data_IF_527711220500
#
_entry.id   IF_527711220500
#
_cell.length_a   1.000
_cell.length_b   1.000
_cell.length_c   1.000
_cell.angle_alpha   90.00
_cell.angle_beta   90.00
_cell.angle_gamma   90.00
#
_symmetry.space_group_name_H-M   'P 1'
#
loop_
_entity.id
_entity.type
_entity.pdbx_description
1 polymer ?
#
# COMPACT_ATOMS: atom_id res chain seq x y z
N UNK A 1 22.20 -47.07 30.43
CA UNK A 1 22.71 -46.34 31.36
C UNK A 1 23.42 -47.14 32.20
N UNK A 2 24.70 -46.74 33.10
CA UNK A 2 25.23 -47.70 34.09
C UNK A 2 24.50 -47.95 35.00
N UNK A 3 23.46 -47.34 35.33
CA UNK A 3 22.19 -47.71 36.27
C UNK A 3 21.73 -49.07 35.68
N UNK A 4 21.25 -49.45 34.81
CA UNK A 4 20.83 -50.27 34.18
C UNK A 4 21.68 -51.57 33.97
N UNK A 5 22.91 -51.24 33.99
CA UNK A 5 23.79 -52.31 33.93
C UNK A 5 23.97 -53.16 35.57
N UNK A 6 23.74 -52.37 36.57
CA UNK A 6 23.86 -52.88 38.26
C UNK A 6 25.29 -52.06 38.52
N UNK A 7 26.40 -51.20 37.50
CA UNK A 7 26.86 -50.66 37.86
C UNK A 7 26.94 -49.44 38.75
N UNK A 8 26.22 -49.38 40.08
CA UNK A 8 25.90 -48.42 40.64
C UNK A 8 26.93 -47.51 41.10
N UNK A 9 27.90 -48.05 41.76
CA UNK A 9 29.26 -47.21 42.55
C UNK A 9 29.84 -46.05 41.20
N UNK A 10 29.98 -46.54 40.13
CA UNK A 10 30.44 -46.22 38.70
C UNK A 10 29.95 -45.36 38.48
N UNK A 11 28.28 -45.20 38.78
CA UNK A 11 27.23 -44.52 38.25
C UNK A 11 27.11 -43.00 38.93
N UNK A 12 27.25 -43.43 40.05
CA UNK A 12 27.54 -42.48 41.51
C UNK A 12 28.80 -41.55 41.39
N UNK A 13 30.01 -41.75 41.36
CA UNK A 13 31.35 -41.56 40.79
C UNK A 13 31.23 -40.53 39.52
N UNK A 14 30.76 -41.08 38.79
CA UNK A 14 30.22 -40.02 36.99
C UNK A 14 29.28 -38.90 37.46
N UNK A 15 28.00 -38.94 37.82
CA UNK A 15 27.16 -38.37 38.40
C UNK A 15 27.77 -37.44 39.40
N UNK A 16 28.39 -37.57 41.01
CA UNK A 16 29.31 -36.61 41.48
C UNK A 16 30.25 -36.11 40.51
N UNK A 17 30.61 -36.32 39.86
CA UNK A 17 31.92 -35.36 38.45
C UNK A 17 30.94 -34.41 37.68
N UNK A 18 29.92 -34.99 37.40
CA UNK A 18 28.92 -34.03 36.38
C UNK A 18 28.36 -33.03 37.05
N UNK A 19 27.68 -32.81 38.48
CA UNK A 19 27.35 -31.94 39.15
C UNK A 19 28.19 -31.23 39.73
N UNK A 20 29.54 -31.61 40.09
CA UNK A 20 30.94 -30.50 40.29
C UNK A 20 31.36 -29.87 39.09
N UNK A 21 31.12 -30.48 38.01
CA UNK A 21 31.33 -29.02 36.66
C UNK A 21 30.60 -28.59 37.00
N UNK A 22 29.09 -28.71 37.48
CA UNK A 22 27.68 -27.18 37.32
C UNK A 22 28.20 -26.22 38.19
N UNK A 23 28.98 -26.65 39.71
CA UNK A 23 29.08 -25.64 40.14
C UNK A 23 29.90 -24.40 39.93
N UNK A 24 30.80 -24.66 38.75
CA UNK A 24 31.57 -23.64 38.54
C UNK A 24 31.06 -22.93 37.20
N UNK A 25 29.47 -23.36 36.67
CA UNK A 25 28.83 -22.84 35.37
C UNK A 25 27.48 -22.36 35.85
N UNK A 26 27.18 -22.59 36.57
CA UNK A 26 25.78 -21.86 37.86
C UNK A 26 24.68 -21.61 36.60
N UNK A 27 24.08 -22.77 35.46
CA UNK A 27 23.62 -22.69 34.89
C UNK A 27 22.65 -23.22 35.36
N UNK A 28 20.99 -22.58 35.62
CA UNK A 28 19.97 -23.97 36.29
C UNK A 28 19.70 -25.32 35.54
N UNK A 29 19.87 -24.63 34.03
CA UNK A 29 19.41 -25.91 33.19
C UNK A 29 20.02 -27.16 33.41
N UNK A 30 21.37 -26.89 33.56
CA UNK A 30 22.53 -28.21 33.33
C UNK A 30 22.27 -28.47 35.22
N UNK A 31 22.40 -27.67 36.33
CA UNK A 31 21.97 -28.25 37.47
C UNK A 31 21.19 -29.27 37.45
N UNK A 32 19.67 -29.03 37.20
CA UNK A 32 18.65 -29.63 37.16
C UNK A 32 18.74 -31.06 36.51
N UNK A 33 19.60 -31.38 35.16
CA UNK A 33 20.37 -32.37 34.76
C UNK A 33 21.02 -33.30 35.82
N UNK A 34 22.13 -32.55 36.53
CA UNK A 34 23.35 -33.02 36.97
C UNK A 34 22.71 -33.08 38.19
N UNK A 35 21.49 -32.97 39.38
CA UNK A 35 20.99 -33.04 40.66
C UNK A 35 19.96 -34.21 40.16
N UNK A 36 19.27 -34.35 39.30
CA UNK A 36 18.71 -35.16 39.00
C UNK A 36 19.28 -36.55 38.79
N UNK A 37 20.37 -36.46 37.91
CA UNK A 37 21.37 -38.01 37.77
C UNK A 37 21.97 -38.24 38.50
N UNK A 38 22.05 -37.28 39.65
CA UNK A 38 23.12 -37.61 41.26
C UNK A 38 21.67 -38.31 42.08
N UNK A 39 20.58 -37.90 42.14
CA UNK A 39 19.53 -38.14 42.67
C UNK A 39 19.10 -39.71 42.80
N UNK A 40 18.99 -39.76 40.90
CA UNK A 40 19.05 -41.63 40.47
C UNK A 40 19.99 -42.31 40.89
N UNK A 41 21.43 -41.82 40.76
CA UNK A 41 22.26 -42.65 41.05
C UNK A 41 22.42 -42.77 43.00
N UNK A 42 22.26 -41.92 43.40
CA UNK A 42 22.01 -42.43 44.99
C UNK A 42 20.78 -43.31 45.39
N UNK A 43 19.32 -43.20 44.78
CA UNK A 43 19.02 -43.68 44.90
C UNK A 43 19.11 -45.31 44.74
N UNK A 44 19.87 -45.28 43.22
CA UNK A 44 20.30 -46.81 43.06
C UNK A 44 21.30 -47.88 43.75
N UNK A 45 22.32 -46.68 44.58
CA UNK A 45 23.17 -46.87 45.85
C UNK A 45 22.51 -47.39 47.11
N UNK A 46 20.89 -47.39 47.29
CA UNK A 46 20.25 -47.04 48.63
C UNK A 46 21.03 -46.20 49.46
N UNK A 47 21.02 -45.23 49.29
CA UNK A 47 21.17 -44.26 49.94
C UNK A 47 19.96 -43.05 49.60
N UNK A 48 18.63 -43.26 50.36
CA UNK A 48 17.84 -42.43 49.90
C UNK A 48 17.58 -41.62 50.76
N UNK A 49 18.13 -40.87 51.59
CA UNK A 49 18.53 -39.43 52.24
C UNK A 49 19.03 -38.64 51.32
N UNK A 50 20.04 -39.05 51.09
CA UNK A 50 21.11 -38.38 49.63
C UNK A 50 20.41 -37.94 48.79
N UNK A 51 19.55 -39.16 47.86
CA UNK A 51 18.68 -38.87 46.56
C UNK A 51 17.49 -38.25 47.10
N UNK A 52 17.07 -37.96 48.23
CA UNK A 52 15.96 -36.92 48.66
C UNK A 52 16.53 -35.39 48.61
N UNK A 53 17.55 -35.54 49.06
CA UNK A 53 18.18 -34.00 49.42
C UNK A 53 18.39 -33.51 47.50
N UNK A 54 19.10 -34.33 46.82
CA UNK A 54 19.43 -33.97 45.41
C UNK A 54 18.15 -33.63 44.70
N UNK A 55 17.47 -34.82 44.99
CA UNK A 55 15.83 -34.17 44.39
C UNK A 55 15.14 -32.99 44.86
N UNK A 56 15.20 -33.23 45.77
CA UNK A 56 14.77 -31.42 46.15
C UNK A 56 15.17 -30.44 45.65
N UNK A 57 16.67 -29.78 45.66
CA UNK A 57 17.26 -29.50 44.89
C UNK A 57 17.00 -29.50 43.36
N UNK A 58 16.75 -30.27 42.74
CA UNK A 58 16.36 -30.47 41.27
C UNK A 58 15.41 -30.25 40.94
N UNK A 59 14.20 -30.09 42.14
CA UNK A 59 12.46 -29.32 41.89
C UNK A 59 12.69 -27.80 42.07
N UNK A 60 13.82 -27.55 43.19
CA UNK A 60 13.38 -25.80 43.41
C UNK A 60 14.31 -25.36 41.86
N UNK A 61 15.60 -25.78 41.34
CA UNK A 61 15.87 -25.48 39.92
C UNK A 61 15.55 -25.69 38.99
N UNK A 62 14.01 -26.70 38.91
CA UNK A 62 12.91 -26.71 37.71
C UNK A 62 12.23 -25.70 37.54
N UNK A 63 11.07 -25.23 39.11
CA UNK A 63 10.67 -23.99 38.70
C UNK A 63 11.71 -22.85 38.57
N UNK A 64 12.80 -22.45 38.74
CA UNK A 64 13.57 -21.11 37.84
C UNK A 64 14.05 -21.45 36.65
N UNK A 65 13.87 -23.00 35.75
CA UNK A 65 14.17 -23.01 34.82
C UNK A 65 12.62 -22.72 33.88
N UNK A 66 11.47 -23.36 34.61
CA UNK A 66 10.28 -23.26 33.71
C UNK A 66 10.09 -21.92 33.85
N UNK A 67 9.94 -20.94 34.77
CA UNK A 67 9.65 -19.86 34.93
C UNK A 67 10.57 -18.68 34.03
N UNK A 68 11.78 -18.70 33.62
CA UNK A 68 12.06 -18.14 32.80
C UNK A 68 12.24 -18.76 31.45
N UNK A 69 11.53 -19.84 30.89
CA UNK A 69 11.44 -20.20 29.99
C UNK A 69 10.40 -19.82 29.52
N UNK A 70 8.96 -19.84 30.29
CA UNK A 70 7.45 -19.05 30.26
C UNK A 70 7.75 -17.62 30.05
N UNK A 71 8.74 -16.99 30.77
CA UNK A 71 8.69 -14.98 30.19
C UNK A 71 9.69 -15.06 29.03
N UNK A 72 10.67 -15.73 28.67
CA UNK A 72 10.90 -15.76 27.63
C UNK A 72 9.89 -16.02 26.23
N UNK A 73 9.21 -17.29 26.16
CA UNK A 73 7.91 -17.38 25.08
C UNK A 73 6.79 -16.20 25.47
N UNK A 74 6.17 -15.98 26.76
CA UNK A 74 5.31 -14.47 26.49
C UNK A 74 5.78 -13.45 26.04
N UNK A 75 6.95 -13.26 26.38
CA UNK A 75 7.99 -11.94 25.42
C UNK A 75 7.68 -12.02 24.01
N UNK A 76 8.44 -13.38 23.59
CA UNK A 76 8.47 -13.54 22.30
C UNK A 76 7.11 -13.24 21.75
N UNK A 77 6.29 -13.95 22.40
CA UNK A 77 4.74 -14.03 22.08
C UNK A 77 4.16 -12.40 21.83
N UNK A 78 4.65 -11.37 22.78
CA UNK A 78 4.10 -10.26 23.17
C UNK A 78 5.14 -9.24 21.83
N UNK A 79 6.09 -9.88 21.94
CA UNK A 79 7.00 -8.77 20.45
C UNK A 79 6.78 -9.32 19.26
N UNK A 80 6.22 -11.00 18.89
CA UNK A 80 5.27 -11.06 17.84
C UNK A 80 3.84 -10.58 17.16
N UNK A 81 3.49 -10.32 18.44
CA UNK A 81 1.71 -9.84 18.62
C UNK A 81 1.88 -8.36 17.94
N UNK A 82 3.10 -7.38 18.96
CA UNK A 82 3.22 -6.18 18.59
C UNK A 82 3.31 -5.39 17.22
N UNK A 83 4.52 -6.36 16.46
CA UNK A 83 4.80 -6.64 15.36
C UNK A 83 3.49 -6.41 14.27
N UNK A 84 2.60 -7.35 14.34
CA UNK A 84 1.45 -7.71 13.60
C UNK A 84 0.66 -6.12 14.03
N UNK A 85 0.69 -5.93 15.06
CA UNK A 85 0.04 -5.02 15.57
C UNK A 85 0.34 -3.66 14.52
N UNK A 86 2.03 -3.55 14.46
CA UNK A 86 1.85 -2.52 14.04
C UNK A 86 2.40 -2.09 12.42
N UNK A 87 2.23 -3.45 11.64
CA UNK A 87 1.66 -4.50 10.51
C UNK A 87 0.72 -3.93 9.98
N UNK A 88 -0.81 -4.12 10.70
CA UNK A 88 -1.64 -3.78 10.43
C UNK A 88 -2.29 -2.64 10.89
N UNK A 89 -1.56 -1.68 11.28
CA UNK A 89 -1.70 0.07 11.51
C UNK A 89 -1.37 0.41 10.05
N UNK A 90 0.39 0.20 9.93
CA UNK A 90 0.45 0.39 8.43
C UNK A 90 -0.19 -0.04 7.06
N UNK A 91 -0.52 -0.96 7.31
CA UNK A 91 -1.55 -1.69 5.84
C UNK A 91 -2.52 -0.98 5.89
N UNK A 92 -3.54 -0.14 7.22
CA UNK A 92 -4.71 0.35 7.33
C UNK A 92 -4.45 1.70 6.79
N UNK A 93 -3.17 2.07 7.82
CA UNK A 93 -2.89 3.71 6.96
C UNK A 93 -2.65 4.10 5.28
N UNK A 94 -2.31 2.78 5.11
CA UNK A 94 -1.82 3.17 3.64
C UNK A 94 -3.15 2.55 2.45
N UNK A 95 -3.76 1.61 3.11
CA UNK A 95 -4.95 1.43 2.44
C UNK A 95 -5.67 2.71 2.72
N UNK A 96 -5.96 3.60 3.43
CA UNK A 96 -6.89 4.86 4.18
C UNK A 96 -6.18 6.09 3.29
N UNK A 97 -4.83 5.69 2.61
CA UNK A 97 -3.99 7.18 1.89
C UNK A 97 -4.43 6.38 0.26
N UNK A 98 -4.51 5.08 0.03
CA UNK A 98 -4.68 4.87 -1.39
C UNK A 98 -6.17 4.95 -1.76
N UNK A 99 -7.07 4.64 -0.68
CA UNK A 99 -8.82 5.36 -0.85
C UNK A 99 -8.59 6.41 -1.02
N UNK A 100 -8.45 7.58 -0.07
CA UNK A 100 -8.37 8.56 -0.09
C UNK A 100 -7.63 9.33 -1.14
N UNK A 101 -6.25 9.02 -2.00
CA UNK A 101 -5.90 9.44 -3.33
C UNK A 101 -7.21 9.20 -4.66
N UNK A 102 -7.51 7.90 -4.49
CA UNK A 102 -8.49 7.46 -5.81
C UNK A 102 -9.88 8.19 -5.14
N UNK A 103 -10.13 8.79 -4.08
CA UNK A 103 -11.45 9.12 -4.38
C UNK A 103 -10.82 10.98 -4.98
N UNK A 104 -9.64 11.26 -4.36
CA UNK A 104 -9.31 12.55 -4.94
C UNK A 104 -9.18 12.98 -6.21
N UNK A 105 -8.87 11.81 -7.20
CA UNK A 105 -8.65 11.55 -8.77
C UNK A 105 -10.32 11.58 -8.83
N UNK A 106 -11.09 10.70 -8.39
CA UNK A 106 -12.05 10.88 -9.17
C UNK A 106 -13.32 11.61 -8.66
N UNK A 107 -12.68 12.75 -7.87
CA UNK A 107 -13.07 14.29 -7.69
C UNK A 107 -12.47 15.28 -8.95
N UNK A 108 -11.63 15.20 -9.41
CA UNK A 108 -10.64 15.57 -10.33
C UNK A 108 -11.41 15.29 -11.69
N UNK A 109 -11.40 14.12 -12.01
CA UNK A 109 -11.87 13.77 -12.88
C UNK A 109 -13.35 14.13 -13.62
N UNK A 110 -14.22 14.28 -12.32
CA UNK A 110 -15.52 14.77 -12.19
C UNK A 110 -15.65 15.77 -12.94
N UNK A 111 -14.77 16.84 -12.24
CA UNK A 111 -14.70 18.14 -12.09
C UNK A 111 -14.11 18.61 -13.70
N UNK A 112 -13.36 18.20 -14.18
CA UNK A 112 -12.56 17.93 -15.49
C UNK A 112 -13.75 17.73 -16.49
N UNK A 113 -14.29 16.91 -16.45
CA UNK A 113 -15.67 16.63 -17.78
C UNK A 113 -16.27 17.08 -17.31
N UNK A 114 -17.41 17.65 -16.10
CA UNK A 114 -18.17 18.61 -16.10
C UNK A 114 -17.75 20.04 -16.90
N UNK A 115 -17.09 20.20 -16.33
CA UNK A 115 -16.04 21.61 -16.88
C UNK A 115 -15.67 21.73 -18.45
N UNK A 116 -15.39 20.78 -19.11
CA UNK A 116 -15.14 20.22 -20.81
C UNK A 116 -16.52 20.05 -21.30
N UNK A 117 -17.46 19.77 -20.45
CA UNK A 117 -18.88 19.62 -21.20
C UNK A 117 -19.25 21.22 -21.04
N UNK A 118 -19.37 21.91 -20.14
CA UNK A 118 -19.85 23.13 -19.71
C UNK A 118 -19.29 24.43 -20.82
N UNK A 119 -17.80 24.25 -21.31
CA UNK A 119 -17.15 24.74 -22.62
C UNK A 119 -17.77 24.55 -23.69
N UNK A 120 -18.09 22.77 -23.76
CA UNK A 120 -18.83 22.50 -25.20
C UNK A 120 -20.14 23.32 -24.99
N UNK A 121 -20.64 23.20 -24.32
CA UNK A 121 -22.37 24.00 -24.37
C UNK A 121 -22.11 25.72 -24.57
N UNK A 122 -20.92 26.07 -23.91
CA UNK A 122 -20.70 27.54 -23.87
C UNK A 122 -20.26 27.87 -25.27
N UNK A 123 -19.76 27.24 -25.57
CA UNK A 123 -18.73 27.37 -27.42
C UNK A 123 -20.06 27.35 -28.48
N UNK A 124 -21.10 26.49 -28.04
CA UNK A 124 -22.48 26.63 -28.91
C UNK A 124 -23.40 27.72 -28.70
N UNK A 125 -23.38 28.29 -27.81
CA UNK A 125 -24.54 28.90 -27.22
C UNK A 125 -24.37 30.25 -27.45
N UNK A 126 -22.94 30.98 -27.23
CA UNK A 126 -22.72 32.34 -27.28
C UNK A 126 -21.89 32.85 -28.62
N UNK A 127 -22.44 33.94 -28.90
CA UNK A 127 -21.86 34.75 -30.11
C UNK A 127 -20.94 35.39 -30.19
N UNK A 128 -19.64 34.06 -29.33
CA UNK A 128 -18.16 34.36 -29.25
C UNK A 128 -17.20 34.61 -30.18
N UNK A 129 -16.61 35.77 -30.42
CA UNK A 129 -15.83 36.26 -31.53
C UNK A 129 -14.63 35.33 -31.51
N UNK A 130 -14.38 35.10 -32.98
CA UNK A 130 -13.30 34.37 -33.60
C UNK A 130 -11.81 33.72 -32.70
N UNK A 131 -11.56 34.88 -32.17
CA UNK A 131 -10.80 35.42 -30.94
C UNK A 131 -10.55 34.66 -29.64
N UNK A 132 -11.92 34.85 -28.79
CA UNK A 132 -11.95 34.27 -27.67
C UNK A 132 -12.10 32.53 -27.72
N UNK A 133 -12.84 32.01 -29.11
CA UNK A 133 -13.37 30.90 -29.45
C UNK A 133 -11.55 30.14 -29.41
N UNK A 134 -10.73 30.72 -29.73
CA UNK A 134 -9.19 30.22 -30.25
C UNK A 134 -8.58 30.11 -28.66
N UNK A 135 -8.75 30.92 -27.77
CA UNK A 135 -8.45 31.54 -26.82
C UNK A 135 -9.23 30.10 -25.69
N UNK A 136 -9.93 29.94 -25.78
CA UNK A 136 -10.66 29.04 -24.99
C UNK A 136 -10.82 27.96 -25.03
N UNK A 137 -10.40 27.63 -26.53
CA UNK A 137 -10.13 25.94 -26.66
C UNK A 137 -8.58 25.69 -26.54
N UNK A 138 -7.41 26.51 -26.66
CA UNK A 138 -6.62 26.35 -25.24
C UNK A 138 -6.30 26.06 -24.48
N UNK A 139 -7.14 26.93 -23.47
CA UNK A 139 -7.95 26.79 -22.17
C UNK A 139 -8.51 25.30 -21.76
N UNK A 140 -9.06 25.05 -22.76
CA UNK A 140 -9.95 23.74 -22.45
C UNK A 140 -9.10 22.96 -22.90
N UNK A 141 -7.52 22.43 -23.99
CA UNK A 141 -6.56 21.74 -23.60
C UNK A 141 -5.97 21.38 -22.83
N UNK A 142 -5.18 22.33 -22.25
CA UNK A 142 -4.80 22.62 -21.12
C UNK A 142 -5.26 21.74 -20.41
N UNK A 143 -6.22 21.98 -19.49
CA UNK A 143 -6.90 21.64 -18.86
C UNK A 143 -7.36 19.90 -19.03
N UNK A 144 -7.58 19.78 -20.13
CA UNK A 144 -7.98 18.51 -20.82
C UNK A 144 -6.66 16.94 -20.50
N UNK A 145 -5.49 18.36 -21.56
CA UNK A 145 -4.21 17.56 -20.58
C UNK A 145 -3.69 17.61 -19.30
N UNK A 146 -3.82 18.25 -18.32
CA UNK A 146 -3.80 18.27 -17.23
C UNK A 146 -4.95 17.10 -16.74
N UNK A 147 -6.18 16.77 -16.92
CA UNK A 147 -6.78 15.84 -16.48
C UNK A 147 -6.02 13.92 -17.02
N UNK A 148 -5.43 14.54 -18.18
CA UNK A 148 -5.02 12.82 -18.89
C UNK A 148 -4.07 13.35 -17.81
N UNK A 149 -3.08 13.89 -17.40
CA UNK A 149 -1.54 13.39 -16.78
C UNK A 149 -2.47 12.94 -15.35
N UNK A 150 -3.26 13.72 -14.57
CA UNK A 150 -4.02 12.90 -13.49
C UNK A 150 -4.51 11.38 -13.67
N UNK A 151 -5.32 11.28 -14.48
CA UNK A 151 -5.32 9.87 -14.90
C UNK A 151 -4.54 9.01 -15.34
N UNK A 152 -3.65 9.34 -15.76
CA UNK A 152 -2.23 8.35 -16.50
C UNK A 152 -1.38 8.29 -15.54
N UNK A 153 -1.08 8.86 -14.46
CA UNK A 153 -0.24 9.02 -13.33
C UNK A 153 -0.16 8.01 -12.56
N UNK A 154 -1.24 7.65 -11.86
CA UNK A 154 -1.52 6.22 -11.47
C UNK A 154 -1.43 5.39 -12.33
N UNK A 155 -1.89 4.76 -13.35
CA UNK A 155 -1.54 3.97 -14.76
C UNK A 155 0.37 3.99 -15.08
N UNK A 156 0.99 5.41 -15.05
CA UNK A 156 1.92 5.52 -15.46
C UNK A 156 3.18 4.84 -14.33
N UNK A 157 2.29 4.95 -12.77
CA UNK A 157 3.04 5.10 -11.91
C UNK A 157 3.51 3.26 -11.83
N UNK A 158 2.55 2.78 -12.36
CA UNK A 158 2.47 0.97 -12.44
C UNK A 158 3.56 0.69 -13.32
N UNK A 159 3.09 1.12 -14.37
CA UNK A 159 4.47 0.68 -15.70
C UNK A 159 6.00 0.86 -15.94
N UNK A 160 5.80 2.22 -14.79
CA UNK A 160 7.42 2.73 -15.09
C UNK A 160 8.03 2.43 -13.33
N UNK A 161 7.64 1.88 -12.70
CA UNK A 161 8.30 1.46 -11.34
C UNK A 161 8.46 2.62 -10.33
N UNK A 162 7.90 3.75 -10.59
CA UNK A 162 8.13 4.95 -9.79
C UNK A 162 9.37 5.65 -10.60
N UNK A 163 9.67 5.65 -11.92
CA UNK A 163 10.85 6.04 -12.32
C UNK A 163 10.71 7.36 -12.92
N UNK A 164 11.13 8.57 -12.98
CA UNK A 164 10.64 9.90 -12.86
C UNK A 164 10.40 9.81 -14.61
N UNK A 165 11.87 9.83 -15.24
CA UNK A 165 12.33 9.93 -16.50
C UNK A 165 11.44 9.36 -17.31
N UNK A 166 11.21 7.96 -17.26
CA UNK A 166 9.97 7.41 -18.49
C UNK A 166 8.42 7.99 -18.12
N UNK A 167 8.64 8.06 -17.23
CA UNK A 167 7.04 8.88 -16.51
C UNK A 167 7.28 10.23 -17.55
N UNK A 168 8.01 11.39 -17.75
CA UNK A 168 7.88 12.53 -18.02
C UNK A 168 8.28 12.04 -19.70
N UNK A 169 9.29 11.72 -20.18
CA UNK A 169 8.77 10.48 -21.87
C UNK A 169 7.36 10.27 -22.11
N UNK A 170 6.94 9.35 -21.19
CA UNK A 170 5.49 9.30 -21.68
C UNK A 170 4.48 10.56 -21.63
N UNK A 171 4.54 11.38 -20.71
CA UNK A 171 4.07 12.52 -20.79
C UNK A 171 4.15 13.44 -22.40
N UNK A 172 5.39 13.69 -22.04
CA UNK A 172 5.59 14.50 -23.69
C UNK A 172 5.07 14.01 -24.70
N UNK A 173 5.38 12.16 -24.86
CA UNK A 173 4.29 11.57 -26.19
C UNK A 173 3.45 12.06 -26.23
N UNK A 174 2.76 12.30 -25.33
CA UNK A 174 1.37 11.71 -24.98
C UNK A 174 0.53 13.66 -25.55
N UNK A 175 1.48 14.23 -25.10
CA UNK A 175 1.14 15.67 -25.27
C UNK A 175 1.70 16.15 -26.42
N UNK A 176 2.50 15.39 -27.12
CA UNK A 176 2.92 16.00 -28.85
C UNK A 176 1.86 15.04 -29.49
N UNK A 177 1.04 14.03 -29.12
CA UNK A 177 0.00 13.81 -30.06
C UNK A 177 -1.57 14.18 -29.48
N UNK A 178 -1.48 15.15 -28.79
CA UNK A 178 -2.80 15.76 -27.94
C UNK A 178 -2.75 16.90 -28.87
N UNK A 179 -1.49 17.62 -29.16
CA UNK A 179 -1.97 18.80 -29.56
C UNK A 179 -1.78 18.82 -31.45
N UNK A 180 -1.76 18.05 -31.97
CA UNK A 180 -2.31 17.99 -33.44
C UNK A 180 -3.68 17.65 -33.60
N UNK A 181 -4.27 16.97 -32.36
CA UNK A 181 -5.48 16.35 -32.50
C UNK A 181 -6.46 17.67 -32.69
N UNK A 182 -6.08 18.30 -31.07
CA UNK A 182 -6.67 19.74 -31.06
C UNK A 182 -6.78 20.68 -31.77
N UNK A 183 -5.52 20.80 -32.79
CA UNK A 183 -6.12 21.86 -33.88
C UNK A 183 -6.96 21.33 -35.11
N UNK A 184 -6.73 19.52 -34.69
CA UNK A 184 -8.00 19.55 -36.13
C UNK A 184 -9.57 19.63 -35.45
N UNK A 185 -9.39 19.39 -34.05
CA UNK A 185 -11.07 19.64 -33.39
C UNK A 185 -10.83 21.25 -33.77
N UNK A 186 -10.35 22.06 -33.76
CA UNK A 186 -10.64 23.30 -34.22
C UNK A 186 -11.03 23.58 -35.20
N UNK A 187 -10.52 23.06 -35.93
CA UNK A 187 -10.97 23.27 -37.49
C UNK A 187 -12.23 22.60 -37.84
N UNK A 188 -12.28 21.68 -37.30
CA UNK A 188 -13.82 20.83 -37.24
C UNK A 188 -15.22 21.72 -36.66
N UNK A 189 -14.41 22.43 -35.45
CA UNK A 189 -16.11 22.94 -35.10
C UNK A 189 -15.76 24.05 -35.77
N UNK A 190 -15.10 25.02 -36.20
CA UNK A 190 -14.79 25.87 -36.83
C UNK A 190 -15.43 26.11 -37.72
N UNK A 191 -15.90 24.79 -38.44
CA UNK A 191 -16.21 24.62 -40.12
C UNK A 191 -17.67 24.63 -39.59
N UNK A 192 -17.80 23.25 -38.79
CA UNK A 192 -19.29 22.89 -38.38
C UNK A 192 -20.33 24.17 -38.17
N UNK A 193 -19.43 25.36 -37.60
CA UNK A 193 -20.44 26.28 -37.08
C UNK A 193 -20.28 27.60 -38.21
N UNK A 194 -19.34 27.57 -38.98
CA UNK A 194 -19.81 28.52 -40.08
C UNK A 194 -20.26 28.07 -41.21
N UNK A 195 -20.47 26.70 -41.57
CA UNK A 195 -21.71 26.02 -42.17
C UNK A 195 -22.91 26.27 -42.03
N UNK A 196 -23.21 26.31 -40.73
CA UNK A 196 -24.25 26.17 -39.88
C UNK A 196 -24.75 27.72 -39.50
N UNK A 197 -23.81 28.60 -39.39
CA UNK A 197 -24.48 30.35 -39.62
C UNK A 197 -24.63 30.71 -40.50
N UNK A 198 -23.88 30.36 -41.82
CA UNK A 198 -24.05 30.76 -43.15
C UNK A 198 -25.16 30.35 -43.83
N UNK A 199 -26.06 28.95 -43.24
CA UNK A 199 -27.31 28.74 -43.63
C UNK A 199 -28.52 29.65 -42.76
N UNK A 200 -28.34 29.67 -41.57
CA UNK A 200 -29.07 30.37 -40.80
C UNK A 200 -28.96 32.02 -41.14
N UNK A 201 -27.63 32.50 -41.46
CA UNK A 201 -27.72 33.52 -42.35
C UNK A 201 -28.42 33.99 -43.56
N UNK A 202 -28.55 32.93 -44.62
CA UNK A 202 -29.02 32.80 -46.02
C UNK A 202 -30.60 32.73 -45.90
N UNK A 203 -31.01 31.60 -44.77
CA UNK A 203 -32.46 31.78 -44.36
C UNK A 203 -33.24 32.97 -43.95
N UNK A 204 -32.78 33.38 -42.92
CA UNK A 204 -32.59 34.97 -42.64
C UNK A 204 -32.84 36.22 -43.95
N UNK A 205 -31.61 36.34 -44.49
CA UNK A 205 -31.35 37.03 -45.56
C UNK A 205 -32.97 36.97 -46.61
N UNK A 206 -33.49 35.58 -47.08
CA UNK A 206 -34.25 35.10 -48.02
C UNK A 206 -35.17 35.65 -47.20
N UNK A 207 -35.74 35.60 -46.10
CA UNK A 207 -36.86 36.16 -45.46
C UNK A 207 -37.48 37.00 -45.63
N UNK A 208 -36.27 38.26 -45.39
CA UNK A 208 -35.97 39.44 -45.70
C UNK A 208 -36.53 39.87 -46.59
N UNK A 209 -35.94 38.85 -47.72
CA UNK A 209 -36.07 40.09 -49.15
C UNK A 209 -37.61 39.47 -49.71
N UNK A 210 -37.98 37.96 -49.01
CA UNK A 210 -39.06 37.80 -49.93
C UNK A 210 -40.28 38.63 -49.04
N UNK A 211 -40.26 39.20 -47.28
CA UNK A 211 -40.79 40.32 -47.02
C UNK A 211 -40.95 41.69 -47.53
N UNK A 212 -39.67 42.31 -47.86
CA UNK A 212 -39.21 43.21 -48.46
C UNK A 212 -39.91 43.30 -49.87
N UNK A 213 -40.02 41.81 -50.77
CA UNK A 213 -40.87 41.73 -51.92
C UNK A 213 -42.41 41.56 -51.68
N UNK A 214 -43.18 41.20 -50.71
CA UNK A 214 -43.85 41.05 -50.60
C UNK A 214 -44.88 42.13 -50.16
N UNK A 215 -44.16 43.58 -49.76
CA UNK A 215 -44.02 44.91 -49.29
C UNK A 215 -45.30 45.42 -50.80
N UNK A 216 -46.59 45.60 -51.12
CA UNK A 216 -46.85 45.88 -52.41
C UNK A 216 -46.59 47.71 -52.19
N UNK A 217 -46.24 47.82 -53.53
CA UNK A 217 -46.11 49.54 -53.64
C UNK A 217 -47.42 50.05 -53.65
N UNK A 218 -47.50 50.67 -52.70
CA UNK A 218 -48.87 51.81 -52.53
C UNK A 218 -49.06 51.73 -51.02
#
# INVERSE_FOLDING_TARGET
MLIEQGRTPEALAVARKGFEATESVRQPSLIVKAAGALADAFHADRMDDSAFVYSKLCNAYRDTVTNTQNRSQMQNQLFSQELKDREDVKLKEEAKAERSHNIQFGIIALIVITLGIFLLIFSRTAVVGARAIKNLSLIALLLFFEFLNLLLHPLLDHVTDGSPLFMILIMVAIAALLIPLHHRMDHFITNMLVSRNNRVRLEAAKRTIEELGSEPEN
#
